data_IF_016770973089
#
_entry.id   IF_016770973089
#
_cell.length_a   1.000
_cell.length_b   1.000
_cell.length_c   1.000
_cell.angle_alpha   90.00
_cell.angle_beta   90.00
_cell.angle_gamma   90.00
#
_symmetry.space_group_name_H-M   'P 1'
#
loop_
_entity.id
_entity.type
_entity.pdbx_description
1 polymer ?
#
# COMPACT_ATOMS: atom_id res chain seq x y z
N UNK A 1 0.85 60.93 -36.79
CA UNK A 1 1.97 60.85 -37.43
C UNK A 1 3.23 60.96 -36.21
N UNK A 2 3.75 59.48 -36.37
CA UNK A 2 3.66 58.70 -36.41
C UNK A 2 4.21 57.61 -34.66
N UNK A 3 3.38 56.77 -34.53
CA UNK A 3 3.80 55.57 -34.09
C UNK A 3 4.96 55.25 -33.24
N UNK A 4 4.82 54.89 -31.75
CA UNK A 4 6.71 54.42 -31.38
C UNK A 4 5.81 52.98 -30.88
N UNK A 5 5.96 52.09 -31.92
CA UNK A 5 5.89 50.44 -31.83
C UNK A 5 7.24 50.36 -30.83
N UNK A 6 6.78 49.63 -30.04
CA UNK A 6 7.50 48.65 -28.97
C UNK A 6 7.06 48.08 -27.92
N UNK A 7 5.51 47.06 -28.53
CA UNK A 7 5.27 46.37 -27.73
C UNK A 7 5.66 44.80 -27.39
N UNK A 8 6.63 44.65 -26.30
CA UNK A 8 7.64 43.75 -26.17
C UNK A 8 6.57 42.05 -26.05
N UNK A 9 6.59 42.06 -26.90
CA UNK A 9 5.99 40.37 -26.75
C UNK A 9 6.86 39.64 -26.26
N UNK A 10 5.95 38.76 -25.07
CA UNK A 10 7.03 37.62 -24.60
C UNK A 10 7.00 36.96 -25.25
N UNK A 11 8.04 36.45 -25.67
CA UNK A 11 8.10 35.30 -26.42
C UNK A 11 8.24 34.27 -25.19
N UNK A 12 7.17 33.43 -25.32
CA UNK A 12 6.65 31.82 -24.55
C UNK A 12 7.65 31.10 -25.35
N UNK A 13 8.95 30.66 -24.96
CA UNK A 13 9.77 29.27 -26.02
C UNK A 13 8.74 28.40 -25.66
N UNK A 14 7.85 27.89 -26.84
CA UNK A 14 7.52 26.37 -26.85
C UNK A 14 8.48 25.37 -26.26
N UNK A 15 9.82 25.51 -25.66
CA UNK A 15 10.03 24.62 -25.57
C UNK A 15 9.69 24.63 -24.04
N UNK A 16 9.17 25.56 -23.40
CA UNK A 16 8.54 24.94 -21.84
C UNK A 16 7.84 24.30 -21.71
N UNK A 17 6.75 23.71 -22.43
CA UNK A 17 5.58 23.22 -22.73
C UNK A 17 6.01 21.18 -22.58
N UNK A 18 6.56 20.75 -23.30
CA UNK A 18 7.47 19.46 -23.03
C UNK A 18 8.13 19.29 -21.79
N UNK A 19 9.03 20.15 -21.12
CA UNK A 19 9.33 19.82 -20.20
C UNK A 19 8.74 20.02 -18.87
N UNK A 20 7.20 21.10 -18.66
CA UNK A 20 6.45 20.81 -17.82
C UNK A 20 5.57 19.75 -17.62
N UNK A 21 5.38 18.73 -19.19
CA UNK A 21 4.78 18.00 -19.36
C UNK A 21 5.15 16.91 -18.46
N UNK A 22 6.78 16.43 -19.07
CA UNK A 22 7.69 15.53 -18.54
C UNK A 22 8.27 15.64 -16.79
N UNK A 23 8.33 17.17 -16.71
CA UNK A 23 8.29 16.66 -15.16
C UNK A 23 6.71 16.52 -14.01
N UNK A 24 5.79 16.59 -15.07
CA UNK A 24 4.32 16.35 -14.22
C UNK A 24 4.18 14.67 -14.53
N UNK A 25 4.72 13.94 -15.62
CA UNK A 25 4.64 12.71 -16.07
C UNK A 25 5.53 12.15 -14.72
N UNK A 26 6.93 12.34 -15.02
CA UNK A 26 7.57 11.66 -14.30
C UNK A 26 8.88 12.56 -13.26
N UNK A 27 7.74 12.73 -11.64
CA UNK A 27 8.26 13.78 -10.94
C UNK A 27 9.72 13.05 -10.44
N UNK A 28 10.67 12.17 -10.83
CA UNK A 28 11.89 12.49 -10.36
C UNK A 28 12.93 13.01 -11.10
N UNK A 29 12.74 13.47 -12.14
CA UNK A 29 13.22 14.89 -12.91
C UNK A 29 13.19 16.32 -12.53
N UNK A 30 12.21 16.28 -11.28
CA UNK A 30 11.53 17.44 -10.58
C UNK A 30 13.03 17.59 -9.03
N UNK A 31 12.70 16.65 -8.52
CA UNK A 31 13.80 16.56 -7.02
C UNK A 31 14.47 16.18 -6.54
N UNK A 32 15.10 15.11 -7.60
CA UNK A 32 16.32 14.52 -7.99
C UNK A 32 17.45 15.71 -8.19
N UNK A 33 17.41 16.98 -8.83
CA UNK A 33 18.24 17.77 -8.98
C UNK A 33 18.65 18.80 -7.87
N UNK A 34 17.73 18.45 -6.98
CA UNK A 34 17.46 18.95 -5.84
C UNK A 34 17.67 18.52 -4.38
N UNK A 35 18.23 17.34 -4.92
CA UNK A 35 19.01 16.32 -3.71
C UNK A 35 19.61 16.65 -2.84
N UNK A 36 19.90 16.64 -1.47
CA UNK A 36 20.94 17.36 -0.75
C UNK A 36 21.85 15.96 0.21
N UNK A 37 23.23 15.67 0.41
CA UNK A 37 23.45 15.31 1.78
C UNK A 37 23.06 15.04 2.73
N UNK A 38 22.16 16.44 3.34
CA UNK A 38 21.94 15.92 4.21
C UNK A 38 20.72 14.86 4.29
N UNK A 39 19.41 15.34 3.61
CA UNK A 39 18.52 14.65 3.08
C UNK A 39 18.84 12.55 2.52
N UNK A 40 19.81 12.92 2.30
CA UNK A 40 20.18 11.08 1.75
C UNK A 40 20.17 10.69 2.89
N UNK A 41 21.41 10.95 4.25
CA UNK A 41 21.35 10.85 5.42
C UNK A 41 19.85 10.19 6.39
N UNK A 42 19.11 11.00 6.14
CA UNK A 42 17.39 11.21 7.14
C UNK A 42 17.16 10.00 6.26
N UNK A 43 16.85 10.34 4.85
CA UNK A 43 15.88 9.29 3.98
C UNK A 43 16.71 7.93 3.86
N UNK A 44 18.39 7.74 3.89
CA UNK A 44 18.69 6.15 4.63
C UNK A 44 18.53 5.65 5.43
N UNK A 45 18.25 6.55 6.96
CA UNK A 45 18.20 6.02 8.18
C UNK A 45 16.40 5.31 8.20
N UNK A 46 15.63 6.49 8.06
CA UNK A 46 14.45 6.29 7.21
C UNK A 46 13.60 5.18 6.45
N UNK A 47 14.82 4.91 5.32
CA UNK A 47 14.57 3.89 4.06
C UNK A 47 15.22 2.56 4.78
N UNK A 48 16.32 2.20 5.50
CA UNK A 48 16.17 1.37 5.89
C UNK A 48 15.65 1.07 7.51
N UNK A 49 15.03 1.98 8.52
CA UNK A 49 13.77 1.35 9.50
C UNK A 49 12.17 0.99 8.75
N UNK A 50 12.17 1.99 7.29
CA UNK A 50 10.62 1.07 6.48
C UNK A 50 11.36 -0.09 6.10
N UNK A 51 12.28 -0.28 5.59
CA UNK A 51 12.51 -1.81 5.51
C UNK A 51 12.69 -2.91 6.35
N UNK A 52 13.02 -2.63 7.17
CA UNK A 52 13.15 -3.56 8.74
C UNK A 52 11.17 -4.07 8.67
N UNK A 53 10.53 -2.83 8.91
CA UNK A 53 9.56 -2.96 9.05
C UNK A 53 8.42 -3.81 8.43
N UNK A 54 8.96 -3.64 6.61
CA UNK A 54 8.22 -3.97 5.70
C UNK A 54 8.24 -5.22 5.24
N UNK A 55 9.51 -5.67 6.11
CA UNK A 55 9.53 -7.19 5.89
C UNK A 55 9.02 -7.78 6.76
N UNK A 56 9.17 -8.34 8.01
CA UNK A 56 7.95 -9.03 8.42
C UNK A 56 6.70 -9.02 8.08
N UNK A 57 5.94 -7.64 7.87
CA UNK A 57 4.81 -6.94 7.69
C UNK A 57 4.16 -8.31 5.94
N UNK A 58 5.11 -7.88 4.79
CA UNK A 58 5.23 -9.05 3.68
C UNK A 58 5.25 -10.15 4.09
N UNK A 59 5.87 -10.80 4.72
CA UNK A 59 6.12 -11.79 5.09
C UNK A 59 4.53 -12.59 5.79
N UNK A 60 3.77 -11.57 6.65
CA UNK A 60 2.47 -12.13 7.17
C UNK A 60 1.09 -11.98 6.53
N UNK A 61 1.40 -11.09 5.74
CA UNK A 61 0.57 -10.56 4.48
C UNK A 61 0.26 -11.33 3.28
N UNK A 62 1.43 -11.80 2.78
CA UNK A 62 1.24 -13.11 1.85
C UNK A 62 0.63 -14.33 2.21
N UNK A 63 0.96 -14.84 3.76
CA UNK A 63 0.51 -15.66 4.52
C UNK A 63 -1.02 -15.73 4.69
N UNK A 64 -0.98 -14.28 4.85
CA UNK A 64 -2.94 -13.80 4.98
C UNK A 64 -3.57 -14.19 3.36
N UNK A 65 -2.63 -14.14 2.43
CA UNK A 65 -3.70 -14.27 1.12
C UNK A 65 -3.44 -15.31 0.75
N UNK A 66 -2.46 -16.40 1.59
CA UNK A 66 -2.91 -17.79 1.18
C UNK A 66 -1.76 -18.38 0.32
N UNK A 67 -0.60 -17.34 -0.35
CA UNK A 67 0.61 -17.36 -0.60
C UNK A 67 2.24 -17.95 0.09
N UNK A 68 2.84 -18.33 -0.88
CA UNK A 68 4.13 -18.22 0.13
C UNK A 68 4.46 -16.99 0.59
N UNK A 69 5.53 -17.05 1.48
CA UNK A 69 5.93 -15.56 2.05
C UNK A 69 6.92 -14.83 1.10
N UNK A 70 7.48 -15.50 0.04
CA UNK A 70 8.23 -14.72 -0.93
C UNK A 70 7.58 -13.82 -1.58
N UNK A 71 6.05 -14.46 -1.92
CA UNK A 71 5.42 -13.23 -2.38
C UNK A 71 5.47 -11.80 -1.98
N UNK A 72 5.05 -12.04 -0.83
CA UNK A 72 5.03 -10.47 0.37
C UNK A 72 6.27 -9.79 0.18
N UNK A 73 7.46 -10.23 0.20
CA UNK A 73 8.58 -9.58 -0.19
C UNK A 73 8.93 -9.03 -1.88
N UNK A 74 8.65 -10.18 -2.75
CA UNK A 74 8.61 -9.33 -3.89
C UNK A 74 7.93 -8.32 -4.35
N UNK A 75 6.83 -8.76 -3.76
CA UNK A 75 5.35 -7.49 -3.77
C UNK A 75 5.78 -5.79 -3.58
N UNK A 76 6.47 -6.01 -2.05
CA UNK A 76 6.92 -4.75 -1.33
C UNK A 76 7.79 -4.07 -2.04
N UNK A 77 9.20 -5.10 -2.28
CA UNK A 77 10.43 -4.77 -3.34
C UNK A 77 9.88 -3.88 -5.34
N UNK A 78 9.20 -4.68 -5.70
CA UNK A 78 8.80 -4.11 -6.92
C UNK A 78 7.61 -2.82 -6.81
N UNK A 79 6.61 -3.33 -5.32
CA UNK A 79 5.63 -1.54 -5.57
C UNK A 79 6.90 -0.40 -5.62
N UNK A 80 7.71 -0.07 -4.60
CA UNK A 80 8.78 0.66 -4.31
C UNK A 80 9.47 0.88 -5.24
N UNK A 81 9.97 -0.08 -5.93
CA UNK A 81 10.84 0.34 -7.46
C UNK A 81 10.35 1.31 -8.64
N UNK A 82 8.63 1.11 -8.30
CA UNK A 82 8.47 1.42 -9.31
C UNK A 82 7.65 2.88 -9.17
N UNK A 83 7.70 3.02 -7.92
CA UNK A 83 7.05 4.19 -6.75
C UNK A 83 8.17 5.35 -7.30
N UNK A 84 9.74 4.81 -7.24
CA UNK A 84 10.77 6.01 -6.80
C UNK A 84 10.47 6.76 -8.13
N UNK A 85 10.03 6.13 -9.53
CA UNK A 85 10.29 6.43 -10.57
C UNK A 85 8.78 7.42 -11.03
N UNK A 86 7.81 6.75 -10.84
CA UNK A 86 6.30 7.30 -11.42
C UNK A 86 5.82 8.56 -9.86
N UNK A 87 6.03 8.21 -8.80
CA UNK A 87 5.31 8.50 -7.23
C UNK A 87 5.56 10.07 -7.28
N UNK A 88 3.98 10.75 -6.90
CA UNK A 88 4.11 12.12 -6.91
C UNK A 88 4.59 12.22 -5.61
N UNK A 89 4.37 11.61 -4.27
CA UNK A 89 4.39 12.14 -2.93
C UNK A 89 5.64 11.61 -2.57
N UNK A 90 6.60 12.43 -1.78
CA UNK A 90 7.98 11.94 -1.21
C UNK A 90 7.98 11.04 -0.06
N UNK A 91 6.60 10.85 0.82
CA UNK A 91 6.75 10.18 2.02
C UNK A 91 6.00 8.95 2.37
N UNK A 92 5.31 8.55 1.31
CA UNK A 92 4.40 7.42 1.35
C UNK A 92 5.62 6.04 0.73
N UNK A 93 4.97 5.00 1.88
CA UNK A 93 5.26 3.91 1.13
C UNK A 93 4.30 2.85 0.57
N UNK A 94 5.08 2.28 -0.49
CA UNK A 94 4.31 1.30 -1.11
C UNK A 94 4.60 0.39 -0.48
N UNK A 95 3.51 -0.88 -0.67
CA UNK A 95 3.57 -2.23 -0.38
C UNK A 95 1.98 -3.02 -0.34
N UNK A 96 2.17 -4.26 0.26
CA UNK A 96 1.46 -5.03 0.52
C UNK A 96 0.78 -4.52 1.90
N UNK A 97 -0.87 -4.73 2.19
CA UNK A 97 -1.55 -4.24 2.75
C UNK A 97 -2.46 -5.66 3.13
N UNK A 98 -2.84 -5.34 4.70
CA UNK A 98 -3.53 -6.59 4.84
C UNK A 98 -4.99 -6.73 4.53
N UNK A 99 -5.76 -5.44 3.73
CA UNK A 99 -6.72 -5.77 3.55
C UNK A 99 -6.31 -6.28 1.90
N UNK A 100 -5.96 -5.67 1.32
CA UNK A 100 -5.36 -6.02 -0.90
C UNK A 100 -4.91 -7.71 -0.48
N UNK A 101 -3.88 -8.68 1.01
CA UNK A 101 -4.18 -9.49 1.28
C UNK A 101 -5.48 -10.90 1.00
N UNK A 102 -6.39 -10.19 2.12
CA UNK A 102 -7.45 -11.04 2.47
C UNK A 102 -8.57 -10.63 1.11
N UNK A 103 -8.41 -9.79 0.47
CA UNK A 103 -9.13 -9.67 -0.99
C UNK A 103 -8.76 -10.52 -1.82
N UNK A 104 -7.51 -10.76 -2.03
CA UNK A 104 -6.70 -12.06 -2.81
C UNK A 104 -7.17 -12.97 -2.43
N UNK A 105 -7.26 -13.46 -1.02
CA UNK A 105 -7.34 -14.87 -1.07
C UNK A 105 -8.48 -15.13 -1.42
N UNK A 106 -9.39 -14.42 -0.97
CA UNK A 106 -10.86 -14.96 -1.84
C UNK A 106 -10.76 -15.53 -3.50
N UNK A 107 -9.68 -15.22 -4.29
CA UNK A 107 -9.64 -15.05 -5.68
C UNK A 107 -8.30 -16.87 -6.14
N UNK A 108 -7.68 -16.91 -5.04
CA UNK A 108 -6.47 -17.24 -4.91
C UNK A 108 -6.84 -18.97 -4.05
N UNK A 109 -7.89 -19.22 -3.39
CA UNK A 109 -8.01 -20.11 -2.59
C UNK A 109 -8.59 -20.92 -3.21
N UNK A 110 -7.87 -22.23 -2.71
CA UNK A 110 -7.56 -23.43 -4.18
C UNK A 110 -7.10 -23.59 -5.42
N UNK A 111 -6.13 -22.67 -5.85
CA UNK A 111 -5.48 -22.37 -6.50
C UNK A 111 -4.09 -21.89 -6.24
N UNK A 112 -3.57 -22.23 -7.59
CA UNK A 112 -1.82 -21.69 -7.83
C UNK A 112 -2.08 -20.65 -7.52
N UNK A 113 -0.68 -19.96 -7.04
CA UNK A 113 -0.13 -18.84 -7.09
C UNK A 113 -0.45 -17.58 -8.54
N UNK A 114 0.13 -18.63 -9.64
CA UNK A 114 -0.49 -17.97 -10.83
C UNK A 114 -1.76 -16.88 -11.14
N UNK A 115 -2.64 -17.43 -10.04
CA UNK A 115 -4.12 -16.65 -10.30
C UNK A 115 -3.84 -15.00 -9.15
N UNK A 116 -2.59 -15.12 -8.48
CA UNK A 116 -2.24 -14.06 -7.59
C UNK A 116 -1.94 -13.29 -8.65
N UNK A 117 -0.97 -13.71 -9.80
CA UNK A 117 -0.42 -12.64 -10.93
C UNK A 117 -0.85 -12.17 -10.88
N UNK A 118 -2.04 -13.33 -12.25
CA UNK A 118 -3.34 -12.61 -13.27
C UNK A 118 -3.96 -11.57 -12.51
N UNK A 119 -4.27 -11.53 -11.20
CA UNK A 119 -5.02 -10.89 -10.67
C UNK A 119 -4.43 -9.54 -10.56
N UNK A 120 -3.03 -9.64 -10.32
CA UNK A 120 -2.23 -7.97 -10.34
C UNK A 120 -2.03 -7.58 -11.27
N UNK A 121 -1.67 -8.11 -12.56
CA UNK A 121 -1.82 -7.91 -13.62
C UNK A 121 -3.14 -7.01 -13.83
N UNK A 122 -4.50 -7.86 -14.36
CA UNK A 122 -5.67 -7.58 -14.87
C UNK A 122 -5.82 -5.84 -13.83
N UNK A 123 -5.44 -6.02 -12.69
CA UNK A 123 -5.75 -5.14 -11.68
C UNK A 123 -5.12 -3.63 -12.17
N UNK A 124 -3.93 -4.29 -12.47
CA UNK A 124 -2.83 -3.10 -13.07
C UNK A 124 -3.32 -2.58 -14.68
N UNK A 125 -3.61 -3.39 -15.35
CA UNK A 125 -4.45 -2.87 -16.84
C UNK A 125 -5.73 -2.07 -16.62
N UNK A 126 -6.57 -2.19 -15.37
CA UNK A 126 -7.47 -1.43 -15.19
C UNK A 126 -7.08 -0.37 -14.35
N UNK A 127 -6.07 -0.31 -13.98
CA UNK A 127 -5.53 1.01 -13.36
C UNK A 127 -5.20 1.95 -14.39
N UNK A 128 -4.34 1.73 -15.69
CA UNK A 128 -4.17 2.20 -16.30
C UNK A 128 -5.19 2.81 -17.49
N UNK A 129 -6.16 2.15 -17.44
CA UNK A 129 -7.70 2.07 -18.12
C UNK A 129 -8.10 3.61 -17.70
N UNK A 130 -8.41 3.25 -16.23
CA UNK A 130 -8.83 4.19 -15.47
C UNK A 130 -8.61 5.50 -15.16
N UNK A 131 -6.74 5.41 -15.61
CA UNK A 131 -5.76 6.71 -15.77
C UNK A 131 -5.97 6.91 -17.03
N UNK A 132 -6.32 6.08 -18.17
CA UNK A 132 -6.67 7.03 -19.30
C UNK A 132 -7.87 7.66 -19.51
N UNK A 133 -8.74 7.13 -18.82
CA UNK A 133 -10.37 7.37 -18.78
C UNK A 133 -9.91 8.67 -18.15
N UNK A 134 -9.09 9.19 -17.21
CA UNK A 134 -9.10 10.43 -16.10
C UNK A 134 -9.80 10.10 -14.63
N UNK A 135 -10.22 9.09 -14.49
CA UNK A 135 -11.16 8.59 -13.53
C UNK A 135 -10.48 9.07 -12.53
N UNK A 136 -9.34 9.03 -12.08
CA UNK A 136 -8.67 9.88 -10.61
C UNK A 136 -9.39 10.93 -10.29
N UNK A 137 -9.12 12.02 -11.27
CA UNK A 137 -9.68 13.29 -10.96
C UNK A 137 -11.28 13.83 -10.72
N UNK A 138 -12.00 12.55 -11.64
CA UNK A 138 -13.15 13.05 -11.24
C UNK A 138 -13.95 11.83 -10.65
N UNK A 139 -13.34 10.53 -10.79
CA UNK A 139 -14.25 9.90 -9.29
C UNK A 139 -13.90 9.91 -7.89
N UNK A 140 -12.73 10.11 -7.91
CA UNK A 140 -11.83 9.64 -6.30
C UNK A 140 -12.17 10.62 -5.64
N UNK A 141 -11.69 12.07 -6.22
CA UNK A 141 -12.29 13.46 -5.38
C UNK A 141 -13.59 13.50 -5.35
N UNK A 142 -14.29 12.70 -5.53
CA UNK A 142 -16.37 13.02 -5.31
C UNK A 142 -16.16 11.84 -4.04
N UNK A 143 -15.39 11.02 -3.36
CA UNK A 143 -15.72 10.23 -2.60
C UNK A 143 -15.62 10.97 -1.44
N UNK A 144 -16.85 11.08 -0.82
CA UNK A 144 -17.31 11.80 0.31
C UNK A 144 -16.49 11.11 1.69
N UNK A 145 -15.95 12.04 2.27
CA UNK A 145 -15.59 11.79 3.67
C UNK A 145 -16.14 10.73 4.66
N UNK A 146 -17.28 10.71 4.42
CA UNK A 146 -17.98 9.61 5.45
C UNK A 146 -17.96 8.19 4.64
N UNK A 147 -17.92 8.39 3.63
CA UNK A 147 -18.21 6.76 2.77
C UNK A 147 -16.35 6.66 3.13
N UNK A 148 -15.42 7.10 2.74
CA UNK A 148 -13.96 7.07 3.76
C UNK A 148 -14.19 6.45 4.89
N UNK A 149 -14.69 7.10 5.51
CA UNK A 149 -14.13 6.98 7.05
C UNK A 149 -15.21 5.37 7.40
N UNK A 150 -16.30 5.36 6.81
CA UNK A 150 -17.12 4.51 6.98
C UNK A 150 -16.13 2.77 5.86
N UNK A 151 -15.45 3.02 5.36
CA UNK A 151 -15.02 1.91 4.86
C UNK A 151 -13.89 1.83 5.80
N UNK A 152 -13.13 2.19 5.84
CA UNK A 152 -11.68 2.69 6.95
C UNK A 152 -12.28 1.95 8.31
N UNK A 153 -13.72 2.32 8.83
CA UNK A 153 -13.48 1.62 10.08
C UNK A 153 -14.31 0.04 10.04
N UNK A 154 -15.31 0.17 8.84
CA UNK A 154 -15.25 -1.12 8.53
C UNK A 154 -13.93 -2.04 8.21
N UNK A 155 -13.19 -1.66 7.28
CA UNK A 155 -11.83 -2.58 7.00
C UNK A 155 -10.98 -2.80 8.42
N UNK A 156 -11.12 -1.79 9.43
CA UNK A 156 -10.04 -2.13 10.73
C UNK A 156 -11.12 -3.20 11.48
N UNK A 157 -12.65 -3.50 11.50
CA UNK A 157 -12.75 -4.44 12.23
C UNK A 157 -12.77 -5.59 11.43
N UNK A 158 -12.75 -6.10 10.19
CA UNK A 158 -12.23 -6.60 9.33
C UNK A 158 -10.45 -7.94 9.47
N UNK A 159 -9.70 -6.38 9.61
CA UNK A 159 -8.45 -7.17 9.70
C UNK A 159 -8.74 -7.70 11.06
N UNK A 160 -8.93 -7.18 12.20
CA UNK A 160 -8.75 -7.23 13.62
C UNK A 160 -9.53 -8.87 13.81
N UNK A 161 -10.80 -9.00 13.48
CA UNK A 161 -11.05 -10.73 12.87
C UNK A 161 -10.30 -11.30 12.15
N UNK A 162 -9.87 -10.91 11.36
CA UNK A 162 -8.63 -12.02 10.32
C UNK A 162 -8.07 -12.20 11.14
N UNK A 163 -7.32 -11.73 12.17
CA UNK A 163 -5.60 -11.96 12.99
C UNK A 163 -6.26 -12.58 14.13
N UNK A 164 -7.33 -12.61 14.71
CA UNK A 164 -7.92 -13.39 15.74
C UNK A 164 -7.38 -15.18 15.90
N UNK A 165 -7.58 -15.79 14.93
CA UNK A 165 -6.91 -16.68 14.70
C UNK A 165 -5.57 -17.02 14.70
N UNK A 166 -4.90 -16.10 14.57
CA UNK A 166 -3.12 -16.04 14.73
C UNK A 166 -2.93 -15.53 16.23
N UNK A 167 -4.07 -14.61 16.93
CA UNK A 167 -3.44 -14.73 17.94
C UNK A 167 -3.56 -14.99 18.96
N UNK A 168 -4.75 -16.08 18.49
CA UNK A 168 -5.18 -17.38 19.72
C UNK A 168 -4.50 -18.56 19.47
N UNK A 169 -3.55 -18.50 18.58
CA UNK A 169 -3.06 -19.98 17.67
C UNK A 169 -3.82 -21.05 17.50
N UNK A 170 -4.69 -20.71 16.82
CA UNK A 170 -5.65 -21.36 16.19
C UNK A 170 -5.59 -21.90 14.49
N UNK A 171 -5.13 -22.88 14.57
CA UNK A 171 -4.92 -23.62 13.04
C UNK A 171 -6.41 -24.49 12.37
N UNK A 172 -7.04 -23.10 11.85
CA UNK A 172 -7.89 -22.71 11.12
C UNK A 172 -8.23 -21.75 10.14
N UNK A 173 -8.70 -23.30 9.01
CA UNK A 173 -9.08 -22.55 7.65
C UNK A 173 -9.96 -21.90 7.72
N UNK A 174 -10.73 -19.80 7.42
CA UNK A 174 -11.36 -19.76 7.25
C UNK A 174 -11.80 -18.71 5.97
N UNK A 175 -12.87 -18.63 5.54
CA UNK A 175 -13.21 -17.75 4.59
C UNK A 175 -13.66 -16.75 4.98
N UNK A 176 -13.77 -15.21 3.91
CA UNK A 176 -14.40 -14.31 4.71
C UNK A 176 -14.37 -14.29 6.20
N UNK A 177 -15.34 -13.08 6.34
CA UNK A 177 -15.06 -12.25 7.77
C UNK A 177 -15.92 -13.15 9.03
N UNK A 178 -17.26 -13.51 8.69
CA UNK A 178 -18.30 -14.22 9.23
C UNK A 178 -17.83 -15.49 9.72
N UNK A 179 -17.63 -16.41 8.56
CA UNK A 179 -16.82 -17.99 8.84
C UNK A 179 -15.75 -17.36 9.66
N UNK A 180 -14.88 -16.93 9.34
CA UNK A 180 -13.62 -16.11 10.47
C UNK A 180 -14.31 -16.07 11.98
N UNK A 181 -15.13 -15.35 12.52
CA UNK A 181 -15.83 -15.28 13.65
C UNK A 181 -16.74 -16.43 14.30
N UNK A 182 -17.38 -16.96 13.26
CA UNK A 182 -17.97 -18.38 13.80
C UNK A 182 -16.93 -19.28 14.09
N UNK A 183 -16.23 -19.39 13.07
CA UNK A 183 -14.84 -20.57 13.57
C UNK A 183 -14.07 -20.34 14.76
N UNK A 184 -13.63 -19.09 14.84
CA UNK A 184 -13.05 -18.38 15.74
C UNK A 184 -13.83 -19.00 17.71
N UNK A 185 -15.19 -18.59 17.43
CA UNK A 185 -15.77 -18.47 18.05
C UNK A 185 -16.19 -20.18 18.64
N UNK A 186 -16.91 -20.75 17.61
CA UNK A 186 -16.90 -22.68 18.12
C UNK A 186 -15.63 -23.19 18.19
N UNK A 187 -14.43 -22.67 18.31
CA UNK A 187 -13.03 -23.17 18.68
C UNK A 187 -12.16 -22.71 19.77
N UNK A 188 -12.73 -21.86 20.40
CA UNK A 188 -12.40 -20.92 21.78
C UNK A 188 -11.97 -22.13 22.38
N UNK A 189 -12.60 -23.39 22.65
CA UNK A 189 -12.00 -24.58 23.55
C UNK A 189 -10.83 -25.06 22.93
N UNK A 190 -10.16 -24.78 21.71
CA UNK A 190 -9.08 -24.91 21.63
C UNK A 190 -8.09 -24.22 21.36
N UNK A 191 -7.86 -23.05 22.13
CA UNK A 191 -6.99 -22.40 22.18
C UNK A 191 -5.37 -22.64 23.04
N UNK A 192 -4.67 -22.49 21.80
CA UNK A 192 -3.39 -22.35 22.53
C UNK A 192 -2.81 -21.30 23.06
N UNK A 193 -2.65 -21.96 24.83
CA UNK A 193 -2.53 -20.63 25.60
C UNK A 193 -1.09 -19.77 25.67
N UNK A 194 0.03 -21.13 25.15
CA UNK A 194 1.10 -20.69 24.57
C UNK A 194 1.21 -19.55 23.78
N UNK A 195 0.76 -19.76 22.35
CA UNK A 195 1.02 -18.67 21.61
C UNK A 195 0.62 -17.75 21.66
N UNK A 196 -1.15 -17.37 22.63
CA UNK A 196 -1.94 -16.50 22.79
C UNK A 196 -0.97 -15.51 23.71
N UNK A 197 -0.31 -16.27 25.22
CA UNK A 197 0.73 -15.48 25.85
C UNK A 197 1.42 -14.70 24.71
N UNK A 198 2.79 -15.58 24.12
CA UNK A 198 3.29 -14.82 23.40
C UNK A 198 2.80 -13.66 22.43
N UNK A 199 1.86 -13.67 22.42
CA UNK A 199 0.88 -12.61 20.82
C UNK A 199 0.62 -11.27 21.64
N UNK A 200 -0.33 -11.81 22.76
CA UNK A 200 -0.31 -10.60 24.08
C UNK A 200 0.92 -9.96 24.27
N UNK A 201 1.68 -10.45 25.00
CA UNK A 201 3.09 -10.19 25.26
C UNK A 201 4.19 -9.02 24.48
N UNK A 202 3.41 -9.47 23.19
CA UNK A 202 4.70 -8.68 21.91
C UNK A 202 3.70 -7.91 21.88
N UNK A 203 2.34 -7.60 21.77
CA UNK A 203 1.43 -6.48 21.45
C UNK A 203 1.53 -5.62 22.71
N UNK A 204 1.94 -6.36 23.54
CA UNK A 204 1.91 -5.15 25.25
C UNK A 204 3.08 -4.14 25.01
N UNK A 205 4.68 -4.79 25.00
CA UNK A 205 6.14 -4.30 24.58
C UNK A 205 5.28 -3.85 23.32
N UNK A 206 5.20 -3.73 22.05
CA UNK A 206 5.12 -2.73 21.14
C UNK A 206 4.09 -1.67 21.51
N UNK A 207 2.86 -1.71 22.16
CA UNK A 207 2.58 -0.56 22.92
C UNK A 207 3.03 0.48 23.66
N UNK A 208 3.89 -0.76 24.47
CA UNK A 208 4.68 0.47 25.55
C UNK A 208 5.54 0.93 24.90
N UNK A 209 6.54 0.39 23.78
CA UNK A 209 7.71 1.13 23.49
C UNK A 209 7.11 2.36 22.06
N UNK A 210 5.65 2.31 21.84
CA UNK A 210 5.01 3.96 21.14
C UNK A 210 4.87 4.56 21.99
N UNK A 211 4.28 4.38 23.32
CA UNK A 211 3.40 5.25 24.25
C UNK A 211 5.14 5.99 25.34
N UNK A 212 5.77 5.15 25.31
CA UNK A 212 7.53 5.79 25.53
C UNK A 212 7.89 6.49 24.58
#
# INVERSE_FOLDING_TARGET
MALDDTDKKRWHPRGGQFNKFVKKRIPITGWLPNYNSEKFLNDAIAGVTVGLTVMPQGLAYATLAGLEPQYGLYSAFMGAMVYIVFGSCKDITIGPTALMALMTHEYVQGRNADFAILLAFLCGCLQILMAFLRLGSVLVDFISIPVTVGFTSATSVIIVVSQLKGLLGLRISSQGFLDTLTKVLQNIHRVNWWDTGMSLSCITILLLFRVM
#
